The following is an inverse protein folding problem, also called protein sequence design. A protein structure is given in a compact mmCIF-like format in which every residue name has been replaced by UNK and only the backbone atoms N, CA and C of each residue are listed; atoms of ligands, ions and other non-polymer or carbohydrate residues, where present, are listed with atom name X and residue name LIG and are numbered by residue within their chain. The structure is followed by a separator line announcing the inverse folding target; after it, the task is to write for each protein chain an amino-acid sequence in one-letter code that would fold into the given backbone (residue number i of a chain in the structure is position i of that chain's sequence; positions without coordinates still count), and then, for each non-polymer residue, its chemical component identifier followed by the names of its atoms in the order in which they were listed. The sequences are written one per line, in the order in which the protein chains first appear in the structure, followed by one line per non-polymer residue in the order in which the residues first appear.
data_IF_548358835515
#
_entry.id   IF_548358835515
#
_cell.length_a   1.000
_cell.length_b   1.000
_cell.length_c   1.000
_cell.angle_alpha   90.00
_cell.angle_beta   90.00
_cell.angle_gamma   90.00
#
_symmetry.space_group_name_H-M   'P 1'
#
loop_
_entity.id
_entity.type
_entity.pdbx_description
1 polymer ?
#
# COMPACT_ATOMS: atom_id res chain seq x y z
N UNK A 1 -9.25 -37.35 69.39
CA UNK A 1 -8.52 -38.78 69.53
C UNK A 1 -8.42 -38.93 68.13
N UNK A 2 -7.09 -38.50 68.18
CA UNK A 2 -6.06 -39.58 66.38
C UNK A 2 -6.38 -39.69 65.07
N UNK A 3 -5.71 -39.38 64.82
CA UNK A 3 -5.47 -39.81 62.86
C UNK A 3 -4.91 -41.14 63.41
N UNK A 4 -4.88 -42.30 62.33
CA UNK A 4 -4.40 -41.32 60.32
C UNK A 4 -4.62 -42.34 59.38
N UNK A 5 -3.91 -41.57 57.89
CA UNK A 5 -3.24 -42.37 56.97
C UNK A 5 -4.25 -43.15 56.02
N UNK A 6 -4.17 -43.12 54.42
CA UNK A 6 -3.11 -43.04 53.45
C UNK A 6 -3.68 -41.74 52.26
N UNK A 7 -2.49 -41.52 51.72
CA UNK A 7 -2.23 -40.39 50.27
C UNK A 7 -2.29 -41.45 49.31
N UNK A 8 -3.41 -40.53 47.99
CA UNK A 8 -1.92 -40.35 46.66
C UNK A 8 -2.53 -39.15 46.39
N UNK A 9 -1.64 -38.22 45.79
CA UNK A 9 -2.06 -36.53 44.70
C UNK A 9 -0.73 -37.10 43.38
N UNK A 10 -1.07 -36.14 43.17
CA UNK A 10 -0.39 -35.92 41.49
C UNK A 10 -0.84 -34.95 40.97
N UNK A 11 0.20 -33.69 41.84
CA UNK A 11 -0.03 -32.32 41.02
C UNK A 11 1.88 -32.33 39.93
N UNK A 12 1.42 -31.35 38.40
CA UNK A 12 2.34 -31.28 38.47
C UNK A 12 2.87 -29.64 37.91
N UNK A 13 3.47 -29.08 38.82
CA UNK A 13 3.84 -27.54 38.49
C UNK A 13 5.31 -27.65 37.36
N UNK A 14 5.61 -27.36 36.62
CA UNK A 14 7.09 -26.82 36.17
C UNK A 14 7.52 -25.50 35.99
N UNK A 15 8.40 -25.11 37.06
CA UNK A 15 8.69 -23.68 37.21
C UNK A 15 10.51 -23.64 36.75
N UNK A 16 10.76 -23.42 35.64
CA UNK A 16 12.35 -22.39 35.62
C UNK A 16 13.81 -23.31 35.95
N UNK A 17 14.54 -22.69 35.50
CA UNK A 17 15.53 -22.71 35.55
C UNK A 17 16.24 -21.42 34.66
N UNK A 18 16.87 -20.37 34.97
CA UNK A 18 17.81 -19.19 33.78
C UNK A 18 18.56 -19.79 34.63
N UNK A 19 19.59 -19.78 33.60
CA UNK A 19 21.28 -19.97 33.72
C UNK A 19 21.74 -18.54 33.24
N UNK A 20 22.51 -16.99 34.46
CA UNK A 20 23.15 -16.12 33.75
C UNK A 20 24.67 -16.82 34.42
N UNK A 21 25.32 -16.34 33.06
CA UNK A 21 26.71 -15.80 34.02
C UNK A 21 27.81 -16.06 32.61
N UNK A 22 28.96 -14.76 32.44
CA UNK A 22 29.15 -13.61 33.06
C UNK A 22 29.82 -12.66 32.28
N UNK A 23 29.69 -11.64 32.88
CA UNK A 23 30.60 -10.27 32.13
C UNK A 23 31.93 -10.20 32.23
N UNK A 24 32.83 -10.17 30.88
CA UNK A 24 34.53 -10.06 31.46
C UNK A 24 34.65 -9.01 30.47
N UNK A 25 35.32 -8.35 31.89
CA UNK A 25 35.70 -6.48 32.13
C UNK A 25 37.44 -6.97 31.01
N UNK A 26 38.04 -6.27 30.44
CA UNK A 26 39.54 -6.44 29.72
C UNK A 26 40.45 -6.47 30.48
N UNK A 27 41.30 -7.33 29.98
CA UNK A 27 43.10 -7.17 30.62
C UNK A 27 43.97 -7.31 29.32
N UNK A 28 45.26 -7.29 29.84
CA UNK A 28 45.92 -6.22 28.55
C UNK A 28 46.91 -7.45 27.53
N UNK A 29 46.87 -6.16 26.67
CA UNK A 29 47.32 -6.80 25.15
C UNK A 29 49.08 -7.35 25.05
N UNK A 30 49.34 -8.51 24.15
CA UNK A 30 50.65 -7.75 23.72
C UNK A 30 50.62 -8.16 22.31
N UNK A 31 51.96 -7.02 21.91
CA UNK A 31 51.92 -6.29 20.84
C UNK A 31 52.43 -7.53 19.74
N UNK A 32 51.92 -7.98 18.49
CA UNK A 32 52.52 -7.72 17.52
C UNK A 32 52.02 -6.98 16.10
N UNK A 33 53.23 -6.46 15.51
CA UNK A 33 53.55 -5.72 14.65
C UNK A 33 52.95 -6.24 13.53
N UNK A 34 52.37 -5.13 12.66
CA UNK A 34 51.91 -5.66 11.37
C UNK A 34 51.88 -4.28 10.38
N UNK A 35 52.51 -3.97 9.34
CA UNK A 35 52.47 -2.42 8.43
C UNK A 35 51.54 -2.44 7.76
N UNK A 36 51.32 -1.10 7.88
CA UNK A 36 50.48 -0.34 7.01
C UNK A 36 50.21 -1.02 5.98
N UNK A 37 49.37 -1.82 5.13
CA UNK A 37 48.99 -1.60 4.25
C UNK A 37 47.82 -0.51 3.88
N UNK A 38 48.47 0.45 3.17
CA UNK A 38 47.79 1.27 2.48
C UNK A 38 46.65 0.96 1.34
N UNK A 39 45.57 1.31 2.42
CA UNK A 39 44.12 1.40 1.55
C UNK A 39 44.73 2.08 0.05
N UNK A 40 43.64 1.67 -0.89
CA UNK A 40 43.92 2.70 -1.91
C UNK A 40 42.51 3.44 -1.57
N UNK A 41 42.55 5.10 -2.28
CA UNK A 41 41.53 6.19 -1.79
C UNK A 41 40.19 5.34 -2.47
N UNK A 42 39.15 5.08 -1.65
CA UNK A 42 37.89 4.46 -1.52
C UNK A 42 37.14 5.42 -2.88
N UNK A 43 37.83 4.78 -4.34
CA UNK A 43 36.72 5.51 -5.16
C UNK A 43 35.19 5.76 -5.06
N UNK A 44 35.09 6.85 -5.04
CA UNK A 44 33.64 6.94 -4.51
C UNK A 44 32.69 6.68 -5.36
N UNK A 45 31.71 5.46 -5.53
CA UNK A 45 31.14 5.07 -6.01
C UNK A 45 30.12 5.94 -6.31
N UNK A 46 29.97 6.04 -7.92
CA UNK A 46 29.39 7.48 -8.44
C UNK A 46 27.83 6.83 -7.81
N UNK A 47 26.97 8.05 -7.08
CA UNK A 47 25.87 7.89 -6.33
C UNK A 47 24.87 7.06 -7.54
N UNK A 48 24.41 5.86 -7.00
CA UNK A 48 23.50 4.86 -7.68
C UNK A 48 22.37 5.49 -8.20
N UNK A 49 21.84 5.96 -9.42
CA UNK A 49 21.28 6.86 -10.09
C UNK A 49 19.80 5.72 -9.97
N UNK A 50 18.88 5.96 -9.77
CA UNK A 50 17.69 5.45 -9.60
C UNK A 50 16.49 5.68 -10.91
N UNK A 51 16.38 4.88 -11.27
CA UNK A 51 15.45 5.06 -12.81
C UNK A 51 13.58 4.71 -12.52
N UNK A 52 13.07 4.71 -13.18
CA UNK A 52 11.68 4.78 -12.93
C UNK A 52 11.52 3.13 -12.62
N UNK A 53 12.32 2.53 -13.78
CA UNK A 53 12.03 0.93 -13.80
C UNK A 53 12.40 0.33 -12.32
N UNK A 54 13.63 0.96 -12.25
CA UNK A 54 14.01 0.25 -10.94
C UNK A 54 13.07 0.76 -9.36
N UNK A 55 12.91 1.95 -9.42
CA UNK A 55 11.85 2.34 -8.30
C UNK A 55 10.46 1.09 -8.52
N UNK A 56 9.41 1.15 -9.29
CA UNK A 56 8.99 0.39 -9.39
C UNK A 56 9.45 -1.21 -9.16
N UNK A 57 10.65 -1.45 -9.72
CA UNK A 57 10.84 -3.34 -9.20
C UNK A 57 10.82 -3.43 -7.89
N UNK A 58 11.70 -2.41 -7.62
CA UNK A 58 12.26 -2.04 -5.68
C UNK A 58 10.48 -2.05 -4.90
N UNK A 59 9.67 -1.28 -5.77
CA UNK A 59 8.20 -1.58 -4.53
C UNK A 59 7.54 -2.72 -4.85
N UNK A 60 7.54 -3.15 -5.51
CA UNK A 60 7.09 -4.29 -6.07
C UNK A 60 7.13 -5.33 -4.88
N UNK A 61 8.62 -5.25 -4.80
CA UNK A 61 8.95 -6.23 -3.94
C UNK A 61 9.18 -5.99 -2.23
N UNK A 62 9.07 -4.78 -2.44
CA UNK A 62 9.50 -4.48 -0.93
C UNK A 62 8.00 -3.80 -0.34
N UNK A 63 7.45 -3.05 -0.97
CA UNK A 63 6.14 -2.11 -0.71
C UNK A 63 5.30 -3.57 0.59
N UNK A 64 5.41 -2.23 1.96
CA UNK A 64 4.24 -3.78 2.69
C UNK A 64 2.84 -3.46 2.47
N UNK A 65 2.40 -2.56 2.39
CA UNK A 65 1.02 -2.95 1.07
C UNK A 65 0.97 -3.85 0.47
N UNK A 66 1.58 -4.09 -0.52
CA UNK A 66 1.48 -5.00 -1.76
C UNK A 66 1.72 -6.81 -0.78
N UNK A 67 2.56 -6.55 0.30
CA UNK A 67 2.82 -7.85 1.16
C UNK A 67 1.76 -8.33 2.18
N UNK A 68 0.85 -7.10 2.72
CA UNK A 68 -0.54 -7.98 3.53
C UNK A 68 -1.32 -8.28 2.63
N UNK A 69 -1.66 -7.96 1.14
CA UNK A 69 -2.34 -7.77 0.05
C UNK A 69 -2.25 -9.36 -0.30
N UNK A 70 -0.80 -9.56 -0.53
CA UNK A 70 -0.36 -11.10 -0.79
C UNK A 70 -0.56 -12.34 0.59
N UNK A 71 -0.48 -11.31 1.23
CA UNK A 71 -0.75 -12.57 3.05
C UNK A 71 -2.42 -12.87 3.00
N UNK A 72 -3.47 -11.68 2.59
CA UNK A 72 -4.65 -11.93 2.50
C UNK A 72 -4.98 -12.46 1.36
N UNK A 73 -4.62 -13.06 0.40
CA UNK A 73 -4.88 -14.02 -0.53
C UNK A 73 -4.51 -14.93 -0.43
N UNK A 74 -2.88 -15.43 0.34
CA UNK A 74 -2.96 -16.72 0.95
C UNK A 74 -3.59 -17.28 2.01
N UNK A 75 -4.32 -16.29 2.77
CA UNK A 75 -5.39 -16.43 4.15
C UNK A 75 -6.53 -16.89 3.47
N UNK A 76 -7.14 -16.40 2.01
CA UNK A 76 -7.95 -16.95 1.48
C UNK A 76 -7.63 -18.53 0.81
N UNK A 77 -6.91 -19.27 0.65
CA UNK A 77 -6.63 -20.53 0.83
C UNK A 77 -7.00 -21.41 1.95
N UNK A 78 -6.21 -20.81 3.20
CA UNK A 78 -6.92 -21.27 4.30
C UNK A 78 -8.65 -21.39 4.60
N UNK A 79 -9.00 -20.18 4.12
CA UNK A 79 -10.98 -20.28 3.64
C UNK A 79 -11.40 -20.88 3.37
N UNK A 80 -10.79 -21.45 2.19
CA UNK A 80 -10.66 -22.29 1.03
C UNK A 80 -10.81 -24.03 1.82
N UNK A 81 -9.51 -24.38 1.97
CA UNK A 81 -9.51 -25.46 2.89
C UNK A 81 -10.80 -26.02 3.90
N UNK A 82 -10.64 -24.64 4.94
CA UNK A 82 -11.86 -24.69 5.90
C UNK A 82 -13.10 -24.88 5.43
N UNK A 83 -13.51 -24.23 4.20
CA UNK A 83 -15.00 -24.48 3.53
C UNK A 83 -15.03 -25.65 3.22
N UNK A 84 -13.73 -26.18 2.75
CA UNK A 84 -13.85 -27.54 2.23
C UNK A 84 -13.99 -28.84 3.38
N UNK A 85 -14.03 -28.55 4.20
CA UNK A 85 -13.70 -29.32 5.49
C UNK A 85 -15.07 -30.15 5.84
N UNK A 86 -14.92 -31.51 5.87
CA UNK A 86 -16.01 -32.70 6.72
C UNK A 86 -16.40 -32.26 8.02
N UNK A 87 -17.41 -32.39 8.78
CA UNK A 87 -17.41 -32.28 10.24
C UNK A 87 -16.60 -33.82 10.56
N UNK A 88 -15.88 -33.44 11.69
CA UNK A 88 -15.29 -34.38 12.56
C UNK A 88 -16.25 -35.63 13.21
N UNK A 89 -15.52 -37.01 13.36
CA UNK A 89 -16.45 -37.44 13.90
C UNK A 89 -15.92 -37.55 15.26
N UNK A 90 -17.23 -37.72 16.30
CA UNK A 90 -17.05 -37.26 17.62
C UNK A 90 -16.79 -38.45 18.43
N UNK A 91 -16.36 -39.07 19.41
CA UNK A 91 -16.66 -40.38 19.84
C UNK A 91 -16.87 -40.23 21.79
N UNK A 92 -18.19 -40.20 22.28
CA UNK A 92 -18.70 -40.22 22.92
C UNK A 92 -18.52 -40.99 23.68
N UNK A 93 -18.45 -41.53 25.37
CA UNK A 93 -18.12 -42.58 26.23
C UNK A 93 -19.12 -42.07 27.47
N UNK A 94 -19.98 -42.91 27.48
CA UNK A 94 -20.97 -42.72 28.60
C UNK A 94 -21.23 -43.83 29.90
N UNK A 95 -20.96 -43.34 31.40
CA UNK A 95 -21.20 -44.55 31.97
C UNK A 95 -22.45 -44.12 32.99
N UNK A 96 -23.21 -45.30 33.32
CA UNK A 96 -24.26 -45.10 34.26
C UNK A 96 -23.78 -46.33 35.08
N UNK A 97 -23.96 -45.87 36.27
CA UNK A 97 -23.76 -46.25 37.54
C UNK A 97 -21.81 -46.74 37.91
N UNK A 98 -21.75 -47.01 39.39
CA UNK A 98 -20.09 -46.96 39.22
C UNK A 98 -20.04 -48.61 40.45
N UNK A 99 -21.33 -49.52 41.03
CA UNK A 99 -21.50 -50.38 41.01
C UNK A 99 -20.53 -51.49 40.69
N UNK A 100 -19.98 -52.48 41.41
CA UNK A 100 -19.19 -53.40 40.50
C UNK A 100 -20.64 -54.83 39.87
N UNK A 101 -22.08 -54.44 40.65
CA UNK A 101 -23.19 -55.34 40.45
C UNK A 101 -23.86 -54.91 39.50
N UNK A 102 -23.74 -53.62 39.08
CA UNK A 102 -24.47 -52.81 38.31
C UNK A 102 -23.77 -51.45 37.47
N UNK A 103 -23.72 -51.67 36.43
CA UNK A 103 -23.38 -50.47 35.47
C UNK A 103 -23.55 -51.19 34.16
N UNK A 104 -23.84 -49.42 33.43
CA UNK A 104 -23.16 -49.56 31.97
C UNK A 104 -22.66 -49.02 30.99
N UNK A 105 -21.48 -49.03 30.64
CA UNK A 105 -20.62 -48.56 29.90
C UNK A 105 -21.19 -48.23 28.38
N UNK A 106 -20.76 -47.11 27.79
CA UNK A 106 -21.69 -47.29 26.47
C UNK A 106 -20.57 -46.35 25.73
N UNK A 107 -20.14 -46.91 24.57
CA UNK A 107 -18.98 -45.92 23.69
C UNK A 107 -19.52 -46.02 21.79
N UNK A 108 -19.59 -44.96 21.80
CA UNK A 108 -20.56 -44.50 20.75
C UNK A 108 -18.75 -43.41 19.81
N UNK A 109 -19.22 -43.61 18.23
CA UNK A 109 -18.32 -43.29 17.93
C UNK A 109 -19.73 -42.38 16.87
N UNK A 110 -19.91 -40.62 16.28
CA UNK A 110 -20.71 -40.02 15.93
C UNK A 110 -20.46 -39.53 14.53
N UNK A 111 -20.66 -39.69 13.67
CA UNK A 111 -20.61 -39.01 12.60
C UNK A 111 -21.71 -38.03 11.92
N UNK A 112 -21.33 -36.59 11.62
CA UNK A 112 -22.24 -35.73 10.73
C UNK A 112 -22.10 -36.09 9.80
N UNK A 113 -23.35 -36.29 9.28
CA UNK A 113 -23.35 -35.88 7.25
C UNK A 113 -24.20 -34.57 7.26
N UNK A 114 -23.03 -33.87 6.51
CA UNK A 114 -24.02 -32.56 5.83
C UNK A 114 -24.72 -33.07 4.76
N UNK A 115 -26.30 -32.54 4.86
CA UNK A 115 -27.49 -32.23 3.94
C UNK A 115 -27.48 -30.86 3.35
N UNK A 116 -27.95 -30.75 2.59
CA UNK A 116 -29.06 -29.90 1.38
C UNK A 116 -27.53 -28.78 1.00
N UNK A 117 -26.06 -29.54 0.45
CA UNK A 117 -25.08 -28.65 -0.12
C UNK A 117 -24.31 -27.56 0.76
N UNK A 118 -24.42 -27.84 2.24
CA UNK A 118 -23.67 -26.85 2.61
C UNK A 118 -22.21 -27.02 2.24
N UNK A 119 -21.43 -28.06 2.21
CA UNK A 119 -20.14 -27.46 1.89
C UNK A 119 -20.02 -27.08 0.44
N UNK A 120 -20.81 -27.32 -0.49
CA UNK A 120 -20.42 -26.40 -1.54
C UNK A 120 -20.96 -24.92 -1.58
N UNK A 121 -21.94 -25.13 -1.03
CA UNK A 121 -22.38 -23.48 -0.27
C UNK A 121 -20.86 -22.41 0.27
N UNK A 122 -20.57 -23.15 1.19
CA UNK A 122 -19.53 -22.51 1.68
C UNK A 122 -18.42 -22.14 1.33
N UNK A 123 -17.84 -23.73 0.36
CA UNK A 123 -16.90 -22.94 -0.99
C UNK A 123 -17.48 -21.96 -1.68
N UNK A 124 -18.52 -22.08 -2.23
CA UNK A 124 -18.72 -20.74 -3.25
C UNK A 124 -18.58 -19.51 -3.21
N UNK A 125 -19.57 -19.48 -1.31
CA UNK A 125 -18.81 -17.98 -0.87
C UNK A 125 -17.07 -17.84 -0.45
N UNK A 126 -16.36 -19.09 0.02
CA UNK A 126 -15.16 -18.70 0.02
C UNK A 126 -14.07 -18.23 -1.08
N UNK A 127 -14.76 -18.96 -2.79
CA UNK A 127 -14.11 -18.50 -3.39
C UNK A 127 -14.20 -17.66 -4.08
N UNK A 128 -15.31 -16.88 -4.08
CA UNK A 128 -15.60 -15.60 -4.74
C UNK A 128 -14.94 -14.43 -3.47
N UNK A 129 -14.52 -15.07 -2.64
CA UNK A 129 -14.03 -13.99 -1.15
C UNK A 129 -12.36 -14.29 -1.78
N UNK A 130 -11.92 -15.14 -2.20
CA UNK A 130 -10.37 -15.48 -2.63
C UNK A 130 -10.28 -14.25 -3.90
N UNK A 131 -11.52 -14.58 -5.17
CA UNK A 131 -11.57 -13.25 -6.14
C UNK A 131 -11.54 -12.20 -5.76
N UNK A 132 -11.95 -12.03 -4.21
CA UNK A 132 -12.00 -10.45 -4.20
C UNK A 132 -10.77 -10.00 -3.73
N UNK A 133 -9.98 -11.16 -2.83
CA UNK A 133 -8.65 -10.87 -2.43
C UNK A 133 -7.68 -11.06 -3.50
N UNK A 134 -7.75 -11.68 -4.66
CA UNK A 134 -6.80 -11.11 -5.99
C UNK A 134 -7.41 -9.80 -6.28
N UNK A 135 -8.53 -9.44 -6.14
CA UNK A 135 -8.43 -8.05 -6.99
C UNK A 135 -8.16 -7.12 -6.40
N UNK A 136 -8.30 -7.16 -5.14
CA UNK A 136 -7.59 -6.25 -3.99
C UNK A 136 -6.37 -5.88 -4.24
N UNK A 137 -5.54 -7.26 -4.03
CA UNK A 137 -4.60 -7.26 -4.31
C UNK A 137 -3.74 -6.77 -6.21
N UNK A 138 -4.53 -6.78 -6.83
CA UNK A 138 -4.28 -6.34 -8.06
C UNK A 138 -4.52 -4.09 -7.91
N UNK A 139 -5.50 -4.12 -7.30
CA UNK A 139 -6.13 -2.39 -7.09
C UNK A 139 -4.58 -1.95 -6.31
N UNK A 140 -4.34 -2.75 -5.24
CA UNK A 140 -2.87 -2.47 -4.33
C UNK A 140 -1.91 -1.90 -5.20
N UNK A 141 -1.65 -3.18 -6.10
CA UNK A 141 -0.54 -2.81 -7.41
C UNK A 141 -0.86 -2.03 -7.93
N UNK A 142 -1.74 -1.74 -8.45
CA UNK A 142 -1.86 -0.58 -9.38
C UNK A 142 -1.95 1.01 -8.59
N UNK A 143 -2.23 1.11 -7.48
CA UNK A 143 -2.21 2.14 -6.45
C UNK A 143 -0.87 2.19 -5.86
N UNK A 144 -0.02 1.20 -5.67
CA UNK A 144 1.25 1.34 -5.66
C UNK A 144 2.55 2.01 -6.38
N UNK A 145 1.88 1.59 -7.83
CA UNK A 145 2.51 2.05 -9.11
C UNK A 145 2.07 3.17 -9.27
N UNK A 146 0.88 3.69 -9.59
CA UNK A 146 0.89 5.29 -9.36
C UNK A 146 1.67 6.19 -8.66
N UNK A 147 1.48 5.88 -6.93
CA UNK A 147 2.12 6.39 -6.29
C UNK A 147 3.84 6.69 -6.31
N UNK A 148 4.35 5.31 -6.49
CA UNK A 148 5.65 5.75 -6.63
C UNK A 148 6.16 6.33 -7.83
N UNK A 149 4.87 6.22 -9.08
CA UNK A 149 5.72 7.33 -10.17
C UNK A 149 5.52 8.73 -9.87
N UNK A 150 4.59 9.08 -8.81
CA UNK A 150 3.49 10.66 -9.06
C UNK A 150 4.89 11.01 -7.67
N UNK A 151 5.52 10.16 -7.05
CA UNK A 151 6.88 10.40 -5.82
C UNK A 151 7.70 10.52 -6.60
N UNK A 152 8.15 9.60 -7.74
CA UNK A 152 9.14 10.05 -8.48
C UNK A 152 9.49 10.96 -9.57
N UNK A 153 8.19 11.37 -9.95
CA UNK A 153 8.25 12.70 -10.66
C UNK A 153 7.84 13.60 -10.06
N UNK A 154 7.61 14.12 -8.37
CA UNK A 154 7.48 14.69 -7.57
C UNK A 154 9.26 14.88 -7.00
N UNK A 155 10.17 14.04 -7.01
CA UNK A 155 11.60 14.11 -6.65
C UNK A 155 12.14 14.88 -8.44
N UNK A 156 11.84 14.27 -9.47
CA UNK A 156 12.26 14.80 -10.46
C UNK A 156 12.17 16.29 -10.72
N UNK A 157 10.89 16.91 -10.08
CA UNK A 157 10.64 18.18 -9.92
C UNK A 157 10.96 19.22 -9.15
N UNK A 158 11.02 18.65 -7.82
CA UNK A 158 11.43 19.23 -7.27
C UNK A 158 13.08 19.15 -7.06
N UNK A 159 14.06 18.69 -7.78
CA UNK A 159 15.55 18.62 -8.33
C UNK A 159 15.65 19.76 -9.46
N UNK A 160 14.43 19.41 -9.93
CA UNK A 160 14.54 20.25 -11.28
C UNK A 160 14.17 22.03 -10.92
N UNK A 161 13.34 22.06 -9.89
CA UNK A 161 13.25 23.30 -9.30
C UNK A 161 14.02 24.07 -8.41
N UNK A 162 14.90 23.11 -7.07
CA UNK A 162 16.20 23.64 -7.08
C UNK A 162 17.24 23.71 -8.13
N UNK A 163 17.42 23.41 -9.24
CA UNK A 163 18.28 23.80 -10.04
C UNK A 163 17.88 25.27 -10.61
N UNK A 164 17.00 25.57 -11.07
CA UNK A 164 16.01 26.79 -11.78
C UNK A 164 16.41 27.59 -10.28
N UNK A 165 16.55 27.33 -9.20
CA UNK A 165 16.43 28.52 -7.88
C UNK A 165 17.57 28.63 -7.97
N UNK A 166 18.54 27.92 -8.13
CA UNK A 166 19.89 28.48 -7.68
C UNK A 166 20.77 29.14 -9.18
N UNK A 167 20.22 28.69 -10.25
CA UNK A 167 20.41 29.61 -11.43
C UNK A 167 19.57 31.15 -11.60
N UNK A 168 18.61 31.55 -10.64
CA UNK A 168 17.68 32.75 -10.20
C UNK A 168 18.76 33.03 -9.16
N UNK A 169 19.35 32.33 -8.44
CA UNK A 169 19.88 33.29 -6.78
C UNK A 169 21.81 33.50 -7.56
N UNK A 170 22.23 32.96 -8.43
CA UNK A 170 23.46 33.17 -9.00
C UNK A 170 22.99 34.67 -10.01
N UNK A 171 21.89 34.36 -10.41
CA UNK A 171 21.42 35.87 -11.70
C UNK A 171 21.39 37.04 -10.51
N UNK A 172 20.65 36.53 -9.46
CA UNK A 172 20.77 37.93 -8.48
C UNK A 172 21.88 38.48 -7.81
N UNK A 173 22.82 37.23 -7.26
CA UNK A 173 23.53 37.98 -6.73
C UNK A 173 24.79 38.61 -7.88
N UNK A 174 24.88 38.61 -8.77
CA UNK A 174 25.58 38.85 -10.04
C UNK A 174 24.91 40.72 -10.27
N UNK A 175 23.86 40.40 -10.17
CA UNK A 175 22.97 41.92 -10.02
C UNK A 175 23.03 43.04 -9.08
N UNK A 176 23.23 42.35 -7.76
CA UNK A 176 23.19 42.77 -6.86
C UNK A 176 24.45 43.40 -6.84
N UNK A 177 25.93 42.74 -6.88
CA UNK A 177 27.52 42.93 -7.04
C UNK A 177 27.17 44.51 -7.86
N UNK A 178 26.56 44.05 -9.21
CA UNK A 178 26.86 44.91 -10.28
C UNK A 178 26.21 46.35 -9.59
N UNK A 179 24.81 46.70 -8.71
CA UNK A 179 24.42 47.26 -7.93
C UNK A 179 24.98 48.01 -7.22
N UNK A 180 25.53 47.24 -6.61
CA UNK A 180 26.24 47.97 -5.23
C UNK A 180 28.03 48.61 -6.22
N UNK A 181 28.69 47.91 -6.78
CA UNK A 181 29.66 48.75 -7.83
C UNK A 181 29.20 50.15 -8.70
N UNK A 182 28.33 50.13 -9.16
CA UNK A 182 27.46 51.54 -9.83
C UNK A 182 27.03 52.38 -8.70
N UNK A 183 26.50 51.96 -7.32
CA UNK A 183 26.30 53.01 -6.46
C UNK A 183 27.88 53.71 -5.82
N UNK A 184 28.76 52.72 -5.84
CA UNK A 184 29.82 53.15 -5.24
C UNK A 184 30.55 53.99 -6.25
N UNK A 185 30.63 54.04 -7.25
CA UNK A 185 31.05 54.93 -8.74
C UNK A 185 29.37 56.22 -8.82
N UNK A 186 28.70 56.50 -7.68
CA UNK A 186 28.01 57.45 -8.22
C UNK A 186 26.93 57.54 -9.16
N UNK A 187 26.87 56.10 -9.67
CA UNK A 187 25.76 55.97 -10.85
C UNK A 187 24.41 55.74 -10.84
N UNK A 188 24.09 55.13 -9.68
CA UNK A 188 22.93 54.61 -8.94
C UNK A 188 22.89 55.06 -7.52
N UNK A 189 21.65 54.79 -6.80
CA UNK A 189 21.29 55.52 -5.72
C UNK A 189 21.94 53.98 -4.73
N UNK A 190 22.25 54.47 -3.30
CA UNK A 190 22.61 53.49 -2.87
C UNK A 190 21.36 52.83 -1.68
N UNK A 191 20.13 52.99 -2.56
CA UNK A 191 19.02 52.54 -1.98
C UNK A 191 18.31 51.36 -3.00
N UNK A 192 19.03 51.84 -4.26
CA UNK A 192 18.57 50.87 -5.16
C UNK A 192 19.53 49.47 -5.37
N UNK A 193 21.19 49.31 -4.55
CA UNK A 193 21.81 48.92 -4.53
C UNK A 193 21.56 47.84 -2.80
N UNK A 194 21.11 48.79 -2.13
CA UNK A 194 20.48 47.81 -1.02
C UNK A 194 19.15 46.91 -1.55
N UNK A 195 18.05 47.77 -1.91
CA UNK A 195 17.30 46.53 -2.66
C UNK A 195 17.54 45.46 -3.65
N UNK A 196 18.71 45.60 -4.24
CA UNK A 196 19.14 44.19 -4.69
C UNK A 196 19.70 43.42 -4.06
N UNK A 197 20.53 43.73 -3.12
CA UNK A 197 21.25 43.08 -1.59
C UNK A 197 20.26 42.23 -1.08
N UNK A 198 19.22 43.12 -0.78
CA UNK A 198 17.59 42.29 -0.17
C UNK A 198 17.32 41.20 -1.05
N UNK A 199 16.67 41.54 -2.33
CA UNK A 199 16.68 40.54 -3.34
C UNK A 199 17.36 39.30 -3.78
N UNK A 200 18.55 39.67 -3.42
CA UNK A 200 19.44 38.16 -3.73
C UNK A 200 19.50 37.98 -2.26
N UNK A 201 19.44 38.17 -1.30
CA UNK A 201 19.48 37.55 0.40
C UNK A 201 17.67 36.93 0.18
N UNK A 202 17.12 37.25 -0.47
CA UNK A 202 15.46 36.56 -0.57
C UNK A 202 15.59 35.25 -1.46
N UNK A 203 16.21 35.63 -2.94
CA UNK A 203 16.40 33.90 -3.54
C UNK A 203 17.31 33.34 -2.47
N UNK A 204 18.30 33.68 -1.79
CA UNK A 204 18.98 32.22 -1.31
C UNK A 204 18.07 31.29 -0.01
N UNK A 205 17.06 32.70 0.44
CA UNK A 205 16.32 31.52 1.51
C UNK A 205 15.60 30.74 0.46
N UNK A 206 15.17 31.19 -0.36
CA UNK A 206 14.15 29.88 -1.21
C UNK A 206 15.33 28.89 -1.95
N UNK A 207 16.33 29.06 -2.70
CA UNK A 207 17.16 27.97 -2.32
C UNK A 207 17.14 26.59 -1.07
N UNK A 208 17.26 27.42 0.48
CA UNK A 208 17.29 26.81 1.31
C UNK A 208 16.35 26.11 1.29
N UNK A 209 15.04 26.53 1.31
CA UNK A 209 13.88 26.16 1.00
C UNK A 209 13.50 25.01 0.08
N UNK A 210 14.32 25.19 -1.59
CA UNK A 210 13.97 24.50 -2.37
C UNK A 210 14.90 22.55 -1.96
N UNK A 211 15.93 22.74 -0.96
CA UNK A 211 16.70 21.90 -0.79
C UNK A 211 15.83 21.13 0.19
N UNK A 212 15.37 22.01 1.19
CA UNK A 212 14.36 21.00 2.31
C UNK A 212 13.03 20.05 1.47
N UNK A 213 12.71 20.71 0.12
CA UNK A 213 11.98 20.04 -0.75
C UNK A 213 12.37 18.96 -1.55
N UNK A 214 13.38 19.03 -1.77
CA UNK A 214 14.03 17.76 -2.90
C UNK A 214 14.10 16.68 -1.50
N UNK A 215 14.64 16.54 -0.27
CA UNK A 215 14.63 15.94 0.68
C UNK A 215 13.20 15.57 1.49
N UNK A 216 12.25 15.91 0.93
CA UNK A 216 10.79 15.72 1.95
C UNK A 216 10.71 14.50 0.52
N UNK A 217 10.52 15.20 -1.11
CA UNK A 217 10.64 14.45 -2.27
C UNK A 217 11.22 13.18 -2.26
N UNK A 218 12.38 13.21 -1.91
CA UNK A 218 13.25 11.78 -1.19
C UNK A 218 12.48 10.99 -0.65
N UNK A 219 12.18 11.20 1.01
CA UNK A 219 11.59 10.71 1.68
C UNK A 219 10.50 10.74 1.22
N UNK A 220 9.33 10.78 0.54
CA UNK A 220 8.04 10.46 0.01
C UNK A 220 8.71 9.53 -0.80
N UNK A 221 9.42 9.40 -2.21
CA UNK A 221 10.21 8.25 -2.89
C UNK A 221 10.53 7.13 -2.01
N UNK A 222 10.99 7.24 -1.09
CA UNK A 222 11.90 5.63 -0.41
C UNK A 222 10.23 5.47 0.82
N UNK A 223 9.40 5.94 1.22
CA UNK A 223 8.24 5.46 1.81
C UNK A 223 7.35 4.80 0.76
N UNK A 224 7.12 5.02 -0.61
CA UNK A 224 6.41 4.34 -1.32
C UNK A 224 7.07 2.94 -2.17
N UNK A 225 7.94 3.36 -1.88
CA UNK A 225 9.35 2.12 -2.65
C UNK A 225 9.41 0.85 -1.43
N UNK A 226 9.13 1.56 0.01
CA UNK A 226 9.23 0.14 1.14
C UNK A 226 9.94 -0.08 1.49
N UNK A 227 11.31 0.89 1.37
CA UNK A 227 12.69 1.05 1.55
C UNK A 227 12.73 2.31 3.01
N UNK A 228 13.63 1.86 3.79
CA UNK A 228 14.59 2.38 5.26
C UNK A 228 15.93 3.12 4.29
N UNK A 229 14.98 4.59 4.18
CA UNK A 229 15.80 5.49 4.18
C UNK A 229 17.26 5.50 3.01
N UNK A 230 17.16 5.91 1.73
CA UNK A 230 18.31 5.96 1.22
C UNK A 230 18.50 7.25 0.90
N UNK A 231 19.76 7.86 2.18
CA UNK A 231 20.13 9.21 1.82
C UNK A 231 20.82 9.65 0.60
N UNK A 232 21.77 8.70 -0.46
CA UNK A 232 21.73 8.76 -1.71
C UNK A 232 20.89 9.25 -2.90
N UNK A 233 20.12 8.64 -2.77
CA UNK A 233 18.89 8.67 -3.47
C UNK A 233 18.76 9.47 -4.94
N UNK A 234 19.81 10.04 -5.84
CA UNK A 234 19.44 10.72 -6.65
C UNK A 234 18.45 9.89 -8.15
N UNK A 235 17.50 10.59 -8.77
CA UNK A 235 16.56 10.14 -9.38
C UNK A 235 17.15 10.64 -10.85
N UNK A 236 16.79 9.87 -12.09
CA UNK A 236 17.33 9.86 -13.37
C UNK A 236 16.63 9.43 -14.49
N UNK A 237 15.37 10.79 -14.77
CA UNK A 237 14.44 10.76 -16.07
C UNK A 237 14.06 11.95 -16.33
N UNK A 238 13.32 11.63 -17.65
CA UNK A 238 13.21 12.41 -18.39
C UNK A 238 11.87 13.29 -17.40
N UNK A 239 11.76 14.54 -17.01
CA UNK A 239 10.27 15.40 -16.77
C UNK A 239 9.49 15.59 -17.98
N UNK A 240 10.31 16.42 -19.61
CA UNK A 240 9.79 16.79 -20.24
C UNK A 240 8.79 16.17 -21.17
N UNK A 241 9.27 14.90 -21.28
CA UNK A 241 8.37 13.81 -22.11
C UNK A 241 7.25 13.32 -21.38
N UNK A 242 5.64 13.48 -21.40
CA UNK A 242 4.85 13.19 -20.76
C UNK A 242 4.55 12.20 -22.18
N UNK A 243 3.96 10.69 -22.00
CA UNK A 243 3.85 10.31 -22.44
C UNK A 243 2.22 10.04 -22.81
N UNK A 244 1.36 10.03 -24.22
CA UNK A 244 0.23 10.18 -23.87
C UNK A 244 -0.97 9.28 -23.65
N UNK A 245 -2.00 9.23 -23.57
CA UNK A 245 -2.73 8.42 -22.91
C UNK A 245 -4.26 7.84 -23.92
N UNK A 246 -4.76 7.11 -23.87
CA UNK A 246 -5.75 6.52 -24.49
C UNK A 246 -7.12 7.52 -24.18
N UNK A 247 -7.64 7.32 -25.38
CA UNK A 247 -8.94 8.78 -25.30
C UNK A 247 -9.86 7.75 -24.49
N UNK A 248 -10.29 9.07 -23.98
CA UNK A 248 -11.59 8.66 -22.57
C UNK A 248 -12.67 7.89 -23.01
N UNK A 249 -13.32 8.12 -23.94
CA UNK A 249 -13.86 6.47 -24.23
C UNK A 249 -13.02 5.20 -24.03
N UNK A 250 -12.12 4.95 -24.74
CA UNK A 250 -11.68 3.62 -24.67
C UNK A 250 -11.25 3.70 -23.22
N UNK A 251 -10.71 4.26 -22.21
CA UNK A 251 -10.33 4.28 -20.61
C UNK A 251 -11.82 4.00 -20.16
N UNK A 252 -13.17 4.49 -20.48
CA UNK A 252 -13.99 4.07 -19.78
C UNK A 252 -15.03 2.87 -20.02
N UNK A 253 -14.18 2.40 -21.23
CA UNK A 253 -14.59 0.53 -21.96
C UNK A 253 -13.76 0.11 -20.44
N UNK A 254 -12.71 0.25 -20.33
CA UNK A 254 -11.90 -0.87 -19.78
C UNK A 254 -12.46 -0.61 -18.05
N UNK A 255 -13.16 0.39 -17.28
CA UNK A 255 -13.54 0.59 -16.15
C UNK A 255 -14.39 -0.86 -15.82
N UNK A 256 -14.78 -1.39 -16.62
CA UNK A 256 -15.54 -2.59 -15.96
C UNK A 256 -14.93 -3.87 -15.59
N UNK A 257 -13.50 -3.84 -15.74
CA UNK A 257 -12.36 -5.12 -15.49
C UNK A 257 -11.48 -4.53 -14.81
N UNK A 258 -11.62 -3.28 -14.22
CA UNK A 258 -10.64 -2.39 -13.90
C UNK A 258 -10.88 -3.28 -11.99
N UNK A 259 -9.42 -3.38 -11.37
CA UNK A 259 -9.43 -4.14 -9.96
C UNK A 259 -10.24 -3.61 -9.14
N UNK A 260 -10.91 -2.21 -9.11
CA UNK A 260 -11.92 -2.20 -8.13
C UNK A 260 -13.16 -2.35 -8.23
N UNK A 261 -13.40 -2.54 -9.81
CA UNK A 261 -14.74 -3.23 -10.45
C UNK A 261 -14.70 -4.60 -10.05
N UNK A 262 -13.63 -5.40 -10.03
CA UNK A 262 -13.79 -6.62 -9.97
C UNK A 262 -13.52 -7.09 -8.19
N UNK A 263 -12.97 -6.31 -7.63
CA UNK A 263 -13.74 -6.42 -6.06
C UNK A 263 -15.13 -6.02 -5.60
N UNK A 264 -15.42 -4.48 -6.22
CA UNK A 264 -17.18 -5.07 -5.81
C UNK A 264 -17.85 -5.93 -6.59
N UNK A 265 -17.70 -6.62 -7.88
CA UNK A 265 -18.06 -7.75 -8.22
C UNK A 265 -18.33 -9.10 -7.66
N UNK A 266 -16.92 -8.94 -7.41
CA UNK A 266 -16.74 -10.37 -6.02
C UNK A 266 -17.22 -10.69 -4.98
N UNK A 267 -17.76 -9.16 -4.43
CA UNK A 267 -17.91 -9.18 -3.08
C UNK A 267 -19.85 -9.20 -3.42
N UNK A 268 -20.26 -8.73 -4.21
CA UNK A 268 -21.42 -9.15 -4.47
C UNK A 268 -21.81 -10.38 -5.06
N UNK A 269 -20.94 -11.17 -5.63
CA UNK A 269 -21.15 -12.45 -5.97
C UNK A 269 -21.01 -13.38 -4.37
N UNK A 270 -19.85 -13.04 -3.57
CA UNK A 270 -19.58 -13.77 -2.49
C UNK A 270 -20.97 -13.67 -1.68
N UNK A 271 -21.45 -12.55 -1.94
CA UNK A 271 -22.81 -11.88 -0.95
C UNK A 271 -24.13 -12.69 -1.71
N UNK A 272 -24.59 -12.62 -3.12
CA UNK A 272 -25.38 -13.45 -3.28
C UNK A 272 -25.05 -15.29 -3.23
N UNK A 273 -24.01 -15.48 -3.09
CA UNK A 273 -23.71 -16.68 -2.87
C UNK A 273 -23.92 -17.27 -1.41
N UNK A 274 -23.91 -16.28 -0.62
CA UNK A 274 -24.36 -16.49 1.12
C UNK A 274 -25.67 -16.76 1.13
N UNK A 275 -26.39 -16.15 0.40
CA UNK A 275 -27.87 -16.59 0.15
C UNK A 275 -28.03 -17.94 0.28
N UNK A 276 -27.29 -18.87 -0.91
CA UNK A 276 -27.54 -20.49 -0.97
C UNK A 276 -26.64 -20.83 0.26
N UNK A 277 -25.79 -20.50 1.12
CA UNK A 277 -25.18 -21.37 1.76
C UNK A 277 -26.16 -20.76 3.42
N UNK A 278 -27.22 -19.78 3.67
CA UNK A 278 -28.22 -19.90 4.47
C UNK A 278 -29.50 -20.72 3.84
N UNK A 279 -29.74 -20.56 2.61
CA UNK A 279 -30.76 -21.55 2.64
C UNK A 279 -30.54 -23.42 2.71
N UNK A 280 -29.09 -23.87 2.58
CA UNK A 280 -28.53 -25.16 3.09
C UNK A 280 -28.72 -25.16 4.21
N UNK A 281 -28.43 -23.93 5.05
CA UNK A 281 -28.48 -24.38 6.29
C UNK A 281 -29.87 -24.36 7.17
N UNK A 282 -30.91 -24.24 6.38
CA UNK A 282 -32.32 -24.69 6.80
C UNK A 282 -32.80 -26.44 6.70
N UNK A 283 -31.54 -26.72 6.08
CA UNK A 283 -31.61 -28.46 5.72
C UNK A 283 -30.93 -29.19 7.12
N UNK A 284 -31.43 -30.13 8.14
CA UNK A 284 -31.09 -30.98 8.73
C UNK A 284 -29.83 -31.36 9.12
N UNK A 285 -28.78 -31.70 9.52
CA UNK A 285 -27.93 -32.82 9.06
C UNK A 285 -28.06 -34.01 9.86
N UNK A 286 -27.78 -35.07 9.52
CA UNK A 286 -27.90 -36.02 10.08
C UNK A 286 -27.20 -36.85 10.53
N UNK A 287 -26.86 -37.82 12.11
CA UNK A 287 -26.01 -37.46 12.68
C UNK A 287 -25.88 -39.10 12.76
N UNK A 288 -25.36 -40.04 12.31
CA UNK A 288 -25.00 -41.41 12.14
C UNK A 288 -24.28 -42.08 13.36
N UNK A 289 -25.10 -42.80 14.28
CA UNK A 289 -23.99 -43.04 15.45
C UNK A 289 -23.89 -44.63 14.92
N UNK A 290 -22.39 -45.26 15.94
CA UNK A 290 -22.32 -46.47 15.81
C UNK A 290 -21.44 -47.16 17.03
N UNK A 291 -21.60 -48.25 17.76
CA UNK A 291 -20.38 -48.25 18.46
C UNK A 291 -21.35 -49.60 19.61
N UNK A 292 -20.37 -49.53 20.82
CA UNK A 292 -20.86 -51.01 21.31
C UNK A 292 -21.53 -50.39 23.09
N UNK A 293 -21.76 -51.02 23.67
CA UNK A 293 -22.85 -50.81 25.08
C UNK A 293 -22.79 -52.35 25.97
N UNK A 294 -21.73 -52.01 26.96
CA UNK A 294 -21.83 -52.77 27.70
C UNK A 294 -22.65 -52.99 29.10
N UNK A 295 -23.42 -53.99 29.20
CA UNK A 295 -24.38 -53.53 30.30
C UNK A 295 -23.86 -54.72 31.47
N UNK A 296 -23.38 -54.50 32.82
CA UNK A 296 -23.21 -55.59 33.86
C UNK A 296 -24.51 -55.46 34.73
N UNK A 297 -25.09 -56.77 34.62
CA UNK A 297 -26.45 -56.98 35.56
C UNK A 297 -26.06 -58.40 37.33
N UNK A 298 -26.13 -58.28 37.71
CA UNK A 298 -25.33 -59.07 39.04
C UNK A 298 -24.11 -59.42 39.05
N UNK A 299 -23.27 -58.51 38.45
CA UNK A 299 -22.14 -58.63 38.26
C UNK A 299 -21.46 -59.55 36.51
N UNK A 300 -22.23 -59.86 36.01
CA UNK A 300 -22.42 -60.74 34.87
C UNK A 300 -22.32 -59.30 33.19
N UNK A 301 -21.25 -58.99 32.64
CA UNK A 301 -20.96 -58.51 31.79
C UNK A 301 -21.68 -58.96 30.62
N UNK A 302 -22.76 -58.11 29.55
CA UNK A 302 -23.45 -58.66 28.32
C UNK A 302 -22.74 -57.45 27.24
N UNK A 303 -22.20 -57.72 25.96
CA UNK A 303 -22.08 -56.75 25.11
C UNK A 303 -22.81 -56.53 23.81
N UNK A 304 -23.63 -55.26 23.99
CA UNK A 304 -24.24 -55.46 22.84
C UNK A 304 -23.97 -54.45 21.69
N UNK A 305 -24.18 -54.55 20.39
CA UNK A 305 -24.02 -53.75 19.68
C UNK A 305 -24.90 -52.12 19.34
N UNK A 306 -24.69 -51.21 19.09
CA UNK A 306 -25.71 -50.07 19.27
C UNK A 306 -25.42 -49.14 17.97
N UNK A 307 -26.38 -49.30 17.34
CA UNK A 307 -26.31 -48.03 15.90
C UNK A 307 -27.62 -47.11 16.34
N UNK A 308 -27.43 -46.14 15.91
CA UNK A 308 -28.54 -44.65 15.66
C UNK A 308 -28.51 -43.83 14.56
N UNK A 309 -29.47 -43.13 14.78
CA UNK A 309 -29.53 -42.24 13.30
C UNK A 309 -29.92 -41.04 14.16
N UNK A 310 -29.55 -39.68 14.44
CA UNK A 310 -29.87 -38.78 15.29
C UNK A 310 -30.16 -37.63 14.04
N UNK A 311 -31.49 -36.89 14.17
CA UNK A 311 -31.75 -35.34 12.72
C UNK A 311 -32.53 -34.69 14.11
N UNK A 312 -32.00 -33.64 13.90
CA UNK A 312 -32.60 -32.65 14.05
C UNK A 312 -34.38 -32.11 13.90
N UNK A 313 -35.02 -31.51 14.11
CA UNK A 313 -36.34 -31.27 14.32
C UNK A 313 -36.50 -29.58 14.04
N UNK A 314 -36.23 -28.76 13.18
CA UNK A 314 -35.99 -27.23 13.58
C UNK A 314 -37.42 -26.72 13.98
N UNK A 315 -38.12 -26.74 14.66
CA UNK A 315 -39.37 -26.05 15.51
C UNK A 315 -39.28 -24.82 15.60
N UNK A 316 -38.09 -24.56 16.21
CA UNK A 316 -38.19 -23.07 16.78
C UNK A 316 -37.36 -22.20 15.92
N UNK A 317 -36.12 -22.51 15.57
CA UNK A 317 -35.36 -21.74 14.70
C UNK A 317 -35.34 -22.36 13.36
N UNK A 318 -35.67 -21.55 12.59
CA UNK A 318 -35.52 -22.12 10.78
C UNK A 318 -34.78 -21.62 9.68
N UNK A 319 -33.74 -20.99 10.12
CA UNK A 319 -32.82 -19.91 9.57
C UNK A 319 -33.51 -18.83 8.93
N UNK A 320 -34.80 -18.49 9.09
CA UNK A 320 -35.37 -17.67 8.33
C UNK A 320 -34.95 -16.56 8.54
N UNK A 321 -34.22 -15.96 10.03
CA UNK A 321 -33.48 -14.26 9.89
C UNK A 321 -32.50 -14.61 9.52
N UNK A 322 -31.36 -15.31 9.53
CA UNK A 322 -30.09 -15.67 8.63
C UNK A 322 -30.37 -15.30 7.10
N UNK A 323 -31.52 -15.52 6.70
CA UNK A 323 -31.62 -15.59 5.07
C UNK A 323 -32.17 -14.55 4.99
N UNK A 324 -33.06 -13.84 5.63
CA UNK A 324 -33.41 -12.50 5.51
C UNK A 324 -32.28 -11.54 5.41
N UNK A 325 -31.33 -11.58 6.59
CA UNK A 325 -30.24 -10.80 6.26
C UNK A 325 -29.47 -11.03 5.41
N UNK A 326 -29.37 -11.84 4.61
CA UNK A 326 -27.92 -12.07 3.63
C UNK A 326 -29.06 -11.98 2.80
N UNK A 327 -30.09 -11.74 2.04
CA UNK A 327 -30.94 -11.36 0.88
C UNK A 327 -30.66 -9.85 1.25
N UNK A 328 -30.66 -9.21 2.27
CA UNK A 328 -30.74 -8.26 1.99
C UNK A 328 -29.31 -7.09 2.36
N UNK A 329 -28.45 -8.13 2.75
CA UNK A 329 -26.77 -7.77 2.39
C UNK A 329 -26.30 -7.88 1.01
N UNK A 330 -27.25 -8.76 0.26
CA UNK A 330 -26.86 -8.87 -1.37
C UNK A 330 -27.17 -8.40 -1.98
N UNK A 331 -28.50 -7.65 -1.26
CA UNK A 331 -29.03 -6.20 -2.55
C UNK A 331 -28.48 -4.82 -1.85
N UNK A 332 -27.93 -4.77 -1.17
CA UNK A 332 -26.89 -3.60 -1.02
C UNK A 332 -25.59 -4.07 -1.31
N UNK A 333 -25.04 -5.18 -1.27
CA UNK A 333 -24.23 -5.35 -2.15
C UNK A 333 -24.10 -5.44 -4.06
N UNK A 334 -25.20 -5.60 -4.36
CA UNK A 334 -25.62 -4.83 -5.65
C UNK A 334 -25.82 -3.58 -6.06
N UNK A 335 -26.09 -2.75 -4.68
CA UNK A 335 -26.21 -1.32 -5.31
C UNK A 335 -25.06 -0.76 -4.59
N UNK A 336 -23.69 -1.36 -4.20
CA UNK A 336 -22.56 -1.18 -3.86
C UNK A 336 -21.89 -1.08 -4.88
N UNK A 337 -21.93 -2.10 -5.82
CA UNK A 337 -21.14 -2.34 -7.02
C UNK A 337 -21.48 -1.39 -7.92
N UNK A 338 -22.92 -0.70 -8.26
CA UNK A 338 -23.08 -0.02 -9.02
C UNK A 338 -22.74 1.62 -8.62
N UNK A 339 -23.00 1.69 -7.09
CA UNK A 339 -22.50 3.12 -6.94
C UNK A 339 -20.91 3.28 -7.04
N UNK A 340 -20.09 1.68 -6.78
CA UNK A 340 -18.37 2.04 -7.31
C UNK A 340 -18.20 2.26 -8.93
N UNK A 341 -19.19 1.74 -9.63
CA UNK A 341 -19.18 2.10 -11.03
C UNK A 341 -19.19 3.40 -11.60
N UNK A 342 -20.30 3.84 -11.10
CA UNK A 342 -20.26 5.41 -11.16
C UNK A 342 -19.45 6.64 -10.65
N UNK A 343 -18.39 5.96 -9.37
CA UNK A 343 -17.77 6.49 -8.88
C UNK A 343 -16.51 6.43 -9.83
N UNK A 344 -15.71 5.70 -9.98
CA UNK A 344 -14.82 4.99 -10.97
C UNK A 344 -15.10 6.00 -12.37
N UNK A 345 -16.24 6.05 -13.09
CA UNK A 345 -16.44 6.89 -14.23
C UNK A 345 -15.85 8.52 -13.86
N UNK A 346 -16.84 9.16 -12.72
CA UNK A 346 -15.89 10.15 -12.10
C UNK A 346 -14.65 10.53 -11.87
N UNK A 347 -13.77 9.66 -10.93
CA UNK A 347 -12.56 9.58 -11.16
C UNK A 347 -11.89 9.55 -11.97
N UNK A 348 -12.27 8.95 -12.97
CA UNK A 348 -11.38 8.70 -14.04
C UNK A 348 -11.97 10.09 -15.30
N UNK A 349 -13.27 10.47 -14.97
CA UNK A 349 -13.22 12.06 -15.62
C UNK A 349 -12.72 12.84 -15.31
N UNK A 350 -12.35 13.22 -13.78
CA UNK A 350 -11.58 13.76 -13.34
C UNK A 350 -10.30 13.95 -13.59
N UNK A 351 -9.23 12.48 -13.57
CA UNK A 351 -7.99 12.18 -14.12
C UNK A 351 -7.78 12.71 -14.79
N UNK A 352 -8.44 12.55 -15.94
CA UNK A 352 -8.47 12.49 -17.91
C UNK A 352 -8.45 14.10 -18.04
N UNK A 353 -9.48 14.84 -17.42
CA UNK A 353 -9.22 16.62 -17.33
C UNK A 353 -8.13 16.95 -16.43
N UNK A 354 -7.69 16.90 -15.29
CA UNK A 354 -6.82 17.31 -14.75
C UNK A 354 -5.12 16.66 -15.78
N UNK A 355 -5.21 15.90 -16.28
CA UNK A 355 -4.35 15.46 -17.42
C UNK A 355 -4.16 16.77 -18.55
N UNK A 356 -5.27 16.44 -19.18
CA UNK A 356 -5.42 17.28 -20.41
C UNK A 356 -4.81 19.04 -19.93
N UNK A 357 -5.43 19.32 -18.77
CA UNK A 357 -5.28 20.54 -18.45
C UNK A 357 -3.37 20.94 -18.08
N UNK A 358 -3.07 20.19 -17.68
CA UNK A 358 -1.62 20.12 -17.40
C UNK A 358 -0.78 20.24 -18.18
N UNK A 359 -0.91 19.20 -18.96
CA UNK A 359 -0.53 18.85 -20.63
C UNK A 359 -0.28 19.98 -21.34
N UNK A 360 -1.75 20.73 -21.58
CA UNK A 360 -1.88 21.91 -22.37
C UNK A 360 -1.38 23.16 -21.45
N UNK A 361 -1.11 23.14 -20.12
CA UNK A 361 -0.65 23.96 -19.36
C UNK A 361 1.43 24.21 -19.74
N UNK A 362 1.49 22.76 -19.36
CA UNK A 362 3.09 22.51 -19.47
C UNK A 362 3.63 23.11 -21.16
N UNK A 363 2.44 22.77 -22.90
CA UNK A 363 3.14 22.96 -23.99
C UNK A 363 2.67 24.44 -23.51
N UNK A 364 1.75 25.18 -23.62
CA UNK A 364 1.80 26.70 -23.25
C UNK A 364 3.03 27.71 -22.72
N UNK A 365 3.26 27.12 -21.65
CA UNK A 365 4.69 27.63 -20.75
C UNK A 365 5.80 27.12 -21.67
N UNK A 366 5.97 26.30 -22.31
CA UNK A 366 7.05 25.82 -22.79
C UNK A 366 7.05 26.62 -24.37
N UNK A 367 6.09 26.81 -25.43
CA UNK A 367 6.53 27.03 -26.63
C UNK A 367 6.19 28.67 -26.26
N UNK A 368 5.34 29.46 -25.76
CA UNK A 368 5.12 31.00 -25.44
C UNK A 368 5.62 31.77 -24.69
N UNK A 369 5.40 31.30 -23.15
CA UNK A 369 5.56 31.61 -22.11
C UNK A 369 7.25 32.05 -21.86
N UNK A 370 7.62 31.23 -21.68
CA UNK A 370 9.57 30.61 -21.29
C UNK A 370 10.02 31.11 -22.24
N UNK A 371 9.72 31.05 -23.91
CA UNK A 371 11.05 31.88 -24.72
C UNK A 371 10.28 33.78 -24.72
N UNK A 372 9.60 34.08 -24.74
CA UNK A 372 9.26 35.40 -24.14
C UNK A 372 10.14 35.92 -23.33
N UNK A 373 9.45 34.95 -22.08
CA UNK A 373 10.25 35.18 -20.39
C UNK A 373 11.70 35.57 -20.61
N UNK A 374 12.47 34.51 -21.28
CA UNK A 374 13.96 34.64 -21.42
C UNK A 374 13.82 36.10 -22.65
N UNK A 375 13.54 36.07 -23.12
CA UNK A 375 13.73 37.43 -24.62
C UNK A 375 13.91 38.68 -23.53
N UNK A 376 12.71 38.93 -23.18
CA UNK A 376 12.32 40.19 -21.82
C UNK A 376 13.66 40.16 -20.94
N UNK A 377 14.12 39.26 -20.12
CA UNK A 377 14.88 39.48 -18.99
C UNK A 377 16.58 39.51 -19.71
N UNK A 378 17.09 39.32 -21.00
CA UNK A 378 17.89 38.94 -21.93
C UNK A 378 18.11 40.94 -22.33
N UNK A 379 16.74 41.46 -22.72
CA UNK A 379 16.50 42.46 -22.81
C UNK A 379 16.70 43.61 -21.80
N UNK A 380 16.35 43.29 -20.92
CA UNK A 380 16.25 44.44 -19.55
C UNK A 380 17.34 44.25 -19.38
N UNK A 381 18.05 42.86 -19.25
CA UNK A 381 19.68 42.52 -18.00
C UNK A 381 20.48 43.78 -19.63
N UNK A 382 20.59 43.52 -20.53
CA UNK A 382 21.56 44.24 -21.21
C UNK A 382 21.13 45.37 -21.17
N UNK A 383 19.88 46.12 -21.31
CA UNK A 383 19.37 48.07 -21.47
C UNK A 383 19.85 48.12 -19.88
N UNK A 384 19.58 47.47 -18.57
CA UNK A 384 20.29 48.05 -17.52
C UNK A 384 21.41 48.13 -17.11
N UNK A 385 22.53 47.45 -17.88
CA UNK A 385 24.05 47.62 -18.22
C UNK A 385 24.25 48.84 -18.90
N UNK A 386 23.23 49.08 -20.06
CA UNK A 386 23.66 50.26 -20.58
C UNK A 386 22.89 51.37 -20.02
N UNK A 387 22.17 51.28 -19.12
CA UNK A 387 21.73 52.79 -18.30
C UNK A 387 20.47 52.96 -18.60
N UNK A 388 19.70 52.16 -20.06
CA UNK A 388 18.47 52.53 -20.27
C UNK A 388 17.46 52.10 -19.52
N UNK A 389 17.07 51.13 -18.66
CA UNK A 389 16.36 50.46 -17.79
C UNK A 389 16.76 50.19 -16.09
N UNK A 390 16.21 50.42 -14.89
CA UNK A 390 16.33 50.48 -13.65
C UNK A 390 16.25 49.05 -13.21
N UNK A 391 16.77 49.05 -11.95
CA UNK A 391 17.59 47.73 -11.36
C UNK A 391 16.28 46.66 -11.52
N UNK A 392 14.79 47.92 -10.96
CA UNK A 392 13.89 46.92 -10.53
C UNK A 392 13.05 46.24 -12.05
N UNK A 393 13.14 46.56 -13.48
CA UNK A 393 12.73 45.88 -14.23
C UNK A 393 13.12 44.97 -14.91
N UNK A 394 14.74 44.72 -14.33
CA UNK A 394 15.35 43.12 -14.32
C UNK A 394 14.54 42.20 -13.42
N UNK A 395 14.68 42.60 -11.96
CA UNK A 395 14.38 42.09 -11.25
C UNK A 395 12.66 41.78 -11.71
N UNK A 396 12.00 42.25 -11.96
CA UNK A 396 10.51 42.02 -12.57
C UNK A 396 11.07 40.58 -13.75
N UNK A 397 11.57 40.61 -14.73
CA UNK A 397 11.94 40.02 -15.76
C UNK A 397 11.92 38.59 -15.28
N UNK A 398 13.31 38.48 -14.35
CA UNK A 398 13.59 37.83 -13.80
C UNK A 398 12.62 36.75 -12.94
N UNK A 399 11.49 37.72 -12.34
CA UNK A 399 11.09 36.95 -11.15
C UNK A 399 9.68 36.34 -12.27
N UNK A 400 9.37 36.91 -13.16
CA UNK A 400 8.34 36.64 -14.59
C UNK A 400 8.81 35.16 -15.05
N UNK A 401 10.22 35.16 -15.46
CA UNK A 401 11.01 33.99 -15.97
C UNK A 401 10.93 32.71 -14.86
N UNK A 402 11.24 32.89 -13.55
CA UNK A 402 11.22 32.16 -12.24
C UNK A 402 9.69 31.65 -12.27
N UNK A 403 9.03 32.54 -12.00
CA UNK A 403 7.31 31.83 -12.11
C UNK A 403 7.27 30.76 -13.21
N UNK A 404 7.30 31.72 -14.17
CA UNK A 404 6.96 30.13 -15.57
C UNK A 404 7.87 29.29 -15.67
N UNK A 405 8.83 28.81 -15.26
CA UNK A 405 9.66 28.04 -15.12
C UNK A 405 9.29 26.87 -13.94
N UNK A 406 8.82 27.53 -12.18
CA UNK A 406 8.09 26.98 -11.65
C UNK A 406 7.01 26.06 -11.72
N UNK A 407 6.22 27.25 -13.01
CA UNK A 407 4.71 26.29 -12.91
C UNK A 407 4.90 25.14 -14.08
N UNK A 408 5.79 25.61 -15.75
CA UNK A 408 6.22 24.67 -16.09
C UNK A 408 6.43 23.27 -15.61
N UNK A 409 7.59 22.96 -14.52
CA UNK A 409 7.95 21.92 -13.64
C UNK A 409 7.04 21.58 -13.03
N UNK A 410 6.04 22.74 -12.51
CA UNK A 410 4.64 21.97 -11.62
C UNK A 410 3.83 21.18 -12.67
N UNK A 411 3.07 21.98 -13.96
CA UNK A 411 2.66 21.28 -14.47
C UNK A 411 3.13 19.90 -15.30
N UNK A 412 4.31 19.57 -15.89
CA UNK A 412 4.55 18.62 -16.11
C UNK A 412 4.53 17.19 -15.21
N UNK A 413 4.79 17.64 -13.59
CA UNK A 413 4.87 16.74 -12.63
C UNK A 413 3.51 16.63 -12.20
N UNK A 414 2.71 17.57 -12.49
CA UNK A 414 0.77 17.64 -12.48
C UNK A 414 0.52 16.24 -13.41
N UNK A 415 1.27 16.06 -14.74
CA UNK A 415 0.64 16.20 -16.08
C UNK A 415 1.31 13.98 -15.70
N UNK A 416 1.97 13.46 -15.48
CA UNK A 416 2.63 12.52 -15.15
C UNK A 416 1.98 12.10 -13.68
N UNK A 417 1.28 12.19 -12.34
CA UNK A 417 0.78 12.25 -11.87
C UNK A 417 -0.50 11.66 -12.15
N UNK A 418 -0.94 13.10 -13.07
CA UNK A 418 -2.69 12.41 -13.71
C UNK A 418 -2.73 11.22 -14.30
N UNK A 419 -1.50 11.35 -14.68
CA UNK A 419 -1.46 10.30 -16.30
C UNK A 419 -1.17 8.59 -14.82
N UNK A 420 -0.47 8.86 -14.24
CA UNK A 420 -0.60 7.78 -13.27
C UNK A 420 -1.92 7.24 -12.35
N UNK A 421 -2.45 8.25 -11.78
CA UNK A 421 -3.71 8.14 -11.69
C UNK A 421 -5.20 7.53 -12.52
N UNK A 422 -5.07 7.67 -13.86
CA UNK A 422 -5.73 7.52 -15.13
C UNK A 422 -4.99 5.66 -14.88
N UNK A 423 -3.79 5.46 -15.01
CA UNK A 423 -3.32 4.09 -15.16
C UNK A 423 -4.02 3.66 -13.67
N UNK A 424 -3.96 3.77 -12.56
CA UNK A 424 -4.67 3.37 -11.73
C UNK A 424 -6.36 2.79 -11.52
N UNK A 425 -6.92 3.62 -12.41
CA UNK A 425 -8.04 3.85 -12.37
C UNK A 425 -8.63 2.75 -13.48
N UNK A 426 -7.95 2.63 -14.57
CA UNK A 426 -8.15 1.30 -15.41
C UNK A 426 -7.45 0.08 -14.92
N UNK A 427 -6.06 0.02 -14.11
CA UNK A 427 -5.82 -0.96 -13.52
C UNK A 427 -4.78 -1.53 -14.41
N UNK A 428 -3.36 -0.70 -14.68
CA UNK A 428 -2.49 -1.02 -15.25
C UNK A 428 -1.37 -1.36 -14.27
N UNK A 429 -1.11 -2.83 -14.72
CA UNK A 429 -0.62 -3.57 -13.31
C UNK A 429 1.15 -2.87 -12.92
N UNK A 430 1.58 -3.26 -11.82
CA UNK A 430 3.04 -2.86 -11.16
C UNK A 430 3.89 -3.55 -12.54
N UNK A 431 3.44 -4.56 -12.44
CA UNK A 431 4.56 -5.41 -13.81
C UNK A 431 4.21 -4.93 -14.91
N UNK A 432 4.51 -3.53 -15.31
CA UNK A 432 4.81 -3.65 -17.05
C UNK A 432 6.13 -3.37 -17.09
N UNK A 433 6.75 -4.38 -17.14
CA UNK A 433 8.49 -4.72 -17.86
C UNK A 433 8.35 -6.06 -18.03
N UNK A 434 8.23 -6.47 -19.30
CA UNK A 434 8.30 -7.95 -19.90
C UNK A 434 7.80 -8.80 -19.45
N UNK A 435 7.04 -9.10 -20.21
CA UNK A 435 6.48 -10.36 -20.67
C UNK A 435 7.54 -11.61 -21.53
#
# INVERSE_FOLDING_TARGET
MLKPYLAVAIVFAMAATAHAQPSLSPGPAPAAAAAPIGAPPSDALPASSLTLSDALAVAARNNPALRGARADVDASAGALMQAGARPNPEVSFLQEGFSRAERTSTALINQTIELGGKRRARLDVASYGREAASASLDDQGAAVRADVIAAFYGLLAAQRQLQVTEESAAIAARSADLAGRRAQAGKVSPVEATKAQVAAAGVQIEVVTARGRVEVAREKLNAVMGEARNDRLAVLGDLETVPPVEPLSALTAQLDDAPLARVARAEMLRSNAAISLERARRIPDVTVSAGVKRVTTGGVPDNQAVVGVSIPIPLFNTNKGALLEATHKAERANADLDRERTRLRLELTQAYANFEAAEQEAQRLKSDILPAARLALDAMSRGYELGKFSFLDVLDAQRTLFQGQSQYVRALAGAHAARADIGRLVGTPLAAVAR
#
